data_IF_835116287716
#
_entry.id   IF_835116287716
#
_cell.length_a   1.000
_cell.length_b   1.000
_cell.length_c   1.000
_cell.angle_alpha   90.00
_cell.angle_beta   90.00
_cell.angle_gamma   90.00
#
_symmetry.space_group_name_H-M   'P 1'
#
loop_
_entity.id
_entity.type
_entity.pdbx_description
1 polymer ?
#
# COMPACT_ATOMS: atom_id res chain seq x y z
N UNK A 1 4.59 -17.64 37.86
CA UNK A 1 5.34 -16.81 37.19
C UNK A 1 4.62 -15.55 36.46
N UNK A 2 5.47 -14.52 36.45
CA UNK A 2 5.12 -13.31 35.80
C UNK A 2 5.37 -12.74 34.58
N UNK A 3 5.03 -13.27 33.23
CA UNK A 3 5.99 -13.32 32.31
C UNK A 3 5.84 -11.46 31.74
N UNK A 4 6.86 -11.04 32.31
CA UNK A 4 7.39 -9.13 31.51
C UNK A 4 6.77 -9.08 30.22
N UNK A 5 5.72 -7.96 29.76
CA UNK A 5 5.62 -7.68 28.40
C UNK A 5 6.95 -7.78 27.30
N UNK A 6 8.03 -7.62 27.65
CA UNK A 6 9.13 -7.95 27.29
C UNK A 6 9.46 -9.56 26.10
N UNK A 7 8.74 -10.37 27.14
CA UNK A 7 9.21 -12.04 27.01
C UNK A 7 8.10 -12.06 25.90
N UNK A 8 7.05 -11.39 25.31
CA UNK A 8 6.50 -11.65 24.37
C UNK A 8 7.43 -11.55 23.23
N UNK A 9 7.10 -12.68 21.94
CA UNK A 9 7.73 -12.48 20.84
C UNK A 9 7.20 -11.55 19.74
N UNK A 10 7.98 -10.67 19.35
CA UNK A 10 7.09 -9.55 18.63
C UNK A 10 7.02 -9.93 17.25
N UNK A 11 5.73 -10.37 16.94
CA UNK A 11 5.36 -10.46 15.91
C UNK A 11 5.72 -10.44 14.50
N UNK A 12 6.21 -8.87 14.79
CA UNK A 12 6.60 -7.25 13.77
C UNK A 12 5.43 -7.69 12.52
N UNK A 13 6.00 -7.64 11.29
CA UNK A 13 5.30 -7.36 9.67
C UNK A 13 4.10 -8.50 10.00
N UNK A 14 4.34 -9.42 10.17
CA UNK A 14 3.33 -10.75 10.09
C UNK A 14 2.04 -11.03 11.16
N UNK A 15 2.26 -10.23 12.55
CA UNK A 15 1.47 -9.46 13.21
C UNK A 15 0.76 -8.70 12.93
N UNK A 16 1.22 -7.60 12.20
CA UNK A 16 0.39 -6.35 12.18
C UNK A 16 -0.42 -7.31 10.79
N UNK A 17 -0.11 -7.35 10.04
CA UNK A 17 -0.62 -7.72 8.75
C UNK A 17 -1.79 -8.65 8.92
N UNK A 18 -1.76 -9.58 10.02
CA UNK A 18 -3.20 -10.40 10.39
C UNK A 18 -3.88 -9.30 11.38
N UNK A 19 -3.17 -8.00 11.77
CA UNK A 19 -4.73 -7.17 12.34
C UNK A 19 -5.35 -6.43 11.10
N UNK A 20 -4.41 -6.35 10.20
CA UNK A 20 -4.75 -5.16 8.85
C UNK A 20 -5.96 -5.98 8.37
N UNK A 21 -5.94 -7.48 7.94
CA UNK A 21 -7.09 -8.42 7.27
C UNK A 21 -8.09 -8.57 8.27
N UNK A 22 -7.98 -9.16 9.45
CA UNK A 22 -9.10 -8.68 10.10
C UNK A 22 -9.86 -7.79 10.27
N UNK A 23 -9.41 -6.54 10.20
CA UNK A 23 -9.77 -4.44 9.86
C UNK A 23 -10.48 -5.35 8.54
N UNK A 24 -11.77 -5.61 8.34
CA UNK A 24 -12.89 -5.46 7.47
C UNK A 24 -12.77 -4.51 6.36
N UNK A 25 -11.73 -3.37 6.44
CA UNK A 25 -11.88 -1.94 5.80
C UNK A 25 -10.94 -1.55 5.64
N UNK A 26 -9.53 -1.99 5.88
CA UNK A 26 -7.97 -1.94 5.33
C UNK A 26 -7.42 -1.80 3.83
N UNK A 27 -7.88 -1.14 2.69
CA UNK A 27 -7.38 -1.49 1.95
C UNK A 27 -5.81 -1.36 1.84
N UNK A 28 -4.87 -2.37 1.61
CA UNK A 28 -3.80 -2.23 1.79
C UNK A 28 -3.23 -2.32 0.84
N UNK A 29 -2.35 -1.58 0.33
CA UNK A 29 -1.50 -1.33 -0.91
C UNK A 29 0.27 -1.95 -0.42
N UNK A 30 0.54 -2.78 -1.24
CA UNK A 30 1.68 -3.37 -1.39
C UNK A 30 2.91 -2.42 -1.96
N UNK A 31 4.33 -2.20 -1.91
CA UNK A 31 5.31 -1.84 -2.52
C UNK A 31 5.05 -1.79 -4.11
N UNK A 32 4.54 -3.06 -4.61
CA UNK A 32 4.23 -3.56 -6.28
C UNK A 32 2.81 -2.78 -6.81
N UNK A 33 2.35 -2.48 -5.46
CA UNK A 33 1.26 -1.68 -5.97
C UNK A 33 1.33 -0.47 -5.87
N UNK A 34 1.87 0.16 -5.60
CA UNK A 34 2.32 1.52 -5.70
C UNK A 34 3.51 1.92 -7.28
N UNK A 35 4.00 1.11 -7.24
CA UNK A 35 4.88 0.81 -8.36
C UNK A 35 3.80 1.00 -9.94
N UNK A 36 2.50 0.20 -9.35
CA UNK A 36 1.82 0.19 -10.82
C UNK A 36 1.32 1.68 -10.53
N UNK A 37 1.23 2.46 -9.84
CA UNK A 37 1.06 3.78 -9.15
C UNK A 37 2.04 4.78 -9.79
N UNK A 38 3.05 4.48 -9.95
CA UNK A 38 3.93 5.21 -10.35
C UNK A 38 4.44 5.36 -11.78
N UNK A 39 4.44 4.10 -12.33
CA UNK A 39 4.42 3.56 -13.67
C UNK A 39 3.32 4.41 -14.60
N UNK A 40 1.76 4.68 -14.30
CA UNK A 40 0.60 5.06 -14.71
C UNK A 40 1.18 6.52 -14.50
N UNK A 41 1.17 7.29 -13.35
CA UNK A 41 1.80 8.48 -13.38
C UNK A 41 2.97 8.86 -14.34
N UNK A 42 4.09 7.77 -14.52
CA UNK A 42 5.11 8.70 -15.45
C UNK A 42 4.25 8.23 -17.00
N UNK A 43 3.97 7.45 -17.42
CA UNK A 43 2.99 7.69 -18.49
C UNK A 43 2.22 8.45 -18.81
N UNK A 44 1.12 8.66 -18.05
CA UNK A 44 0.45 10.26 -18.17
C UNK A 44 1.24 11.36 -18.29
N UNK A 45 2.17 11.36 -17.27
CA UNK A 45 3.06 12.89 -17.44
C UNK A 45 3.68 12.75 -19.08
N UNK A 46 4.21 11.72 -19.40
CA UNK A 46 5.13 11.61 -20.68
C UNK A 46 4.25 12.28 -21.67
N UNK A 47 2.67 12.07 -21.86
CA UNK A 47 1.98 12.63 -22.89
C UNK A 47 1.27 14.21 -22.91
N UNK A 48 2.17 14.50 -21.39
CA UNK A 48 2.20 16.59 -21.56
C UNK A 48 3.36 16.60 -21.63
N UNK A 49 4.36 15.59 -21.44
CA UNK A 49 5.84 16.44 -21.24
C UNK A 49 6.30 16.89 -20.10
N UNK A 50 5.82 16.07 -18.96
CA UNK A 50 5.54 16.04 -17.55
C UNK A 50 6.78 15.33 -17.43
N UNK A 51 7.56 15.11 -16.34
CA UNK A 51 7.79 13.57 -15.37
C UNK A 51 6.84 12.33 -15.00
N UNK A 52 5.65 13.56 -14.44
CA UNK A 52 4.77 12.46 -14.48
C UNK A 52 3.13 13.41 -13.77
N UNK A 53 2.18 12.77 -13.95
CA UNK A 53 0.85 13.24 -14.04
C UNK A 53 0.11 12.58 -12.66
N UNK A 54 0.40 13.64 -11.48
CA UNK A 54 -0.50 12.73 -10.28
C UNK A 54 -2.18 12.18 -10.40
N UNK A 55 -1.99 11.03 -9.55
CA UNK A 55 -3.50 10.78 -9.21
C UNK A 55 -3.69 11.27 -8.42
N UNK A 56 -5.11 11.90 -7.95
CA UNK A 56 -5.14 12.98 -6.92
C UNK A 56 -6.50 12.56 -6.29
N UNK A 57 -7.05 11.60 -7.12
CA UNK A 57 -8.72 10.85 -6.13
C UNK A 57 -7.86 9.41 -5.74
N UNK A 58 -8.82 8.82 -4.29
CA UNK A 58 -8.84 8.07 -3.94
C UNK A 58 -8.89 6.67 -4.87
N UNK A 59 -10.19 6.62 -5.69
CA UNK A 59 -10.66 5.43 -6.38
C UNK A 59 -9.77 5.25 -7.47
N UNK A 60 -9.13 6.28 -7.81
CA UNK A 60 -8.37 6.07 -8.99
C UNK A 60 -7.00 5.50 -8.36
N UNK A 61 -6.17 5.88 -7.34
CA UNK A 61 -4.88 5.40 -6.72
C UNK A 61 -5.09 3.85 -6.68
N UNK A 62 -6.60 3.72 -5.75
CA UNK A 62 -6.65 2.21 -5.60
C UNK A 62 -7.02 1.19 -6.61
N UNK A 63 -7.74 1.76 -7.89
CA UNK A 63 -7.59 1.28 -9.51
C UNK A 63 -6.09 1.09 -9.69
N UNK A 64 -5.18 2.16 -9.83
CA UNK A 64 -4.13 1.75 -10.64
C UNK A 64 -3.40 1.02 -10.23
N UNK A 65 -3.27 0.82 -8.65
CA UNK A 65 -2.64 -0.16 -7.58
C UNK A 65 -3.28 -1.36 -7.77
N UNK A 66 -3.98 -1.98 -8.36
CA UNK A 66 -4.92 -3.69 -8.70
C UNK A 66 -4.99 -3.64 -9.72
N UNK A 67 -4.64 -2.78 -11.14
CA UNK A 67 -5.11 -2.78 -12.35
C UNK A 67 -3.86 -4.34 -12.48
N UNK A 68 -4.40 -5.21 -13.30
CA UNK A 68 -3.57 -6.82 -13.62
C UNK A 68 -2.36 -6.66 -14.03
#
# INVERSE_FOLDING_TARGET
MFTSPSDLKKQGRTGLLEILERKNRVRFVPFSGWEKIDSKENMAGQLKNKPREKITTWDELLKAANEE
#
